data_IF_423132647287
#
_entry.id   IF_423132647287
#
_cell.length_a   1.000
_cell.length_b   1.000
_cell.length_c   1.000
_cell.angle_alpha   90.00
_cell.angle_beta   90.00
_cell.angle_gamma   90.00
#
_symmetry.space_group_name_H-M   'P 1'
#
loop_
_entity.id
_entity.type
_entity.pdbx_description
1 polymer ?
#
# COMPACT_ATOMS: atom_id res chain seq x y z
N UNK A 1 -3.31 -0.63 9.75
CA UNK A 1 -4.56 -0.95 8.94
C UNK A 1 -5.50 -0.15 9.65
N UNK A 2 -6.04 0.30 10.90
CA UNK A 2 -6.91 0.63 11.65
C UNK A 2 -7.38 1.90 11.55
N UNK A 3 -5.68 2.37 11.45
CA UNK A 3 -5.82 3.74 11.17
C UNK A 3 -5.30 4.42 9.76
N UNK A 4 -5.06 3.63 8.89
CA UNK A 4 -5.48 3.65 7.25
C UNK A 4 -7.12 3.26 6.99
N UNK A 5 -8.05 2.67 7.52
CA UNK A 5 -8.83 2.59 6.92
C UNK A 5 -9.73 4.00 7.70
N UNK A 6 -9.95 4.18 9.16
CA UNK A 6 -10.44 5.56 8.69
C UNK A 6 -10.36 6.91 8.46
N UNK A 7 -8.26 7.08 8.12
CA UNK A 7 -8.13 7.98 7.36
C UNK A 7 -8.87 7.83 5.81
N UNK A 8 -9.17 6.96 5.03
CA UNK A 8 -9.58 6.80 4.20
C UNK A 8 -11.21 6.70 3.90
N UNK A 9 -11.86 6.31 5.17
CA UNK A 9 -13.25 6.79 5.65
C UNK A 9 -13.47 8.28 5.39
N UNK A 10 -12.73 9.23 6.47
CA UNK A 10 -13.20 10.28 6.22
C UNK A 10 -12.75 11.16 5.32
N UNK A 11 -12.07 10.78 4.59
CA UNK A 11 -11.65 11.43 2.87
C UNK A 11 -12.45 10.90 2.56
N UNK A 12 -13.24 9.94 2.71
CA UNK A 12 -13.92 9.53 1.33
C UNK A 12 -15.50 10.27 1.60
N UNK A 13 -15.44 10.53 2.77
CA UNK A 13 -17.08 11.08 2.94
C UNK A 13 -16.94 12.81 3.14
N UNK A 14 -15.59 13.05 2.75
CA UNK A 14 -15.80 14.66 2.74
C UNK A 14 -15.19 15.41 1.53
N UNK A 15 -16.37 16.13 1.06
CA UNK A 15 -15.58 17.00 -0.21
C UNK A 15 -15.06 17.75 0.10
N UNK A 16 -13.62 17.16 -0.74
CA UNK A 16 -12.26 18.20 -0.33
C UNK A 16 -11.57 18.37 -1.44
N UNK A 17 -11.58 19.46 -1.93
CA UNK A 17 -10.58 19.58 -3.22
C UNK A 17 -9.01 19.44 -3.34
N UNK A 18 -8.64 19.66 -4.10
CA UNK A 18 -7.11 19.06 -4.51
C UNK A 18 -6.18 20.45 -4.04
N UNK A 19 -5.36 20.15 -2.59
CA UNK A 19 -4.73 20.84 -1.98
C UNK A 19 -3.18 20.78 -2.14
N UNK A 20 -2.38 22.06 -2.41
CA UNK A 20 -0.82 21.54 -2.53
C UNK A 20 -0.43 21.25 -1.35
N UNK A 21 0.45 20.34 -0.85
CA UNK A 21 1.03 20.26 0.98
C UNK A 21 2.04 20.74 0.48
N UNK A 22 2.80 20.34 -0.49
CA UNK A 22 4.51 20.43 -0.72
C UNK A 22 4.42 21.11 -1.87
N UNK A 23 5.07 22.31 -2.19
CA UNK A 23 4.88 22.92 -3.06
C UNK A 23 5.97 22.23 -4.52
N UNK A 24 5.74 21.96 -5.51
CA UNK A 24 6.30 21.33 -6.64
C UNK A 24 6.55 19.62 -6.30
N UNK A 25 6.26 19.20 -5.39
CA UNK A 25 6.57 17.65 -4.91
C UNK A 25 5.67 16.72 -3.96
N UNK A 26 4.37 17.45 -3.46
CA UNK A 26 3.50 16.91 -3.39
C UNK A 26 1.88 17.65 -3.05
N UNK A 27 1.30 16.62 -3.34
CA UNK A 27 -0.60 17.06 -3.47
C UNK A 27 -1.27 15.81 -2.55
N UNK A 28 -2.86 16.88 -1.87
CA UNK A 28 -3.41 15.95 -1.39
C UNK A 28 -4.26 15.99 -3.07
N UNK A 29 -5.04 14.99 -3.22
CA UNK A 29 -5.24 14.65 -4.53
C UNK A 29 -6.03 13.22 -4.23
N UNK A 30 -7.57 13.16 -4.47
CA UNK A 30 -8.37 12.30 -3.82
C UNK A 30 -8.42 11.42 -4.91
N UNK A 31 -8.13 9.90 -5.20
CA UNK A 31 -8.33 8.78 -6.01
C UNK A 31 -8.96 7.97 -5.78
N UNK A 32 -9.46 7.00 -6.80
CA UNK A 32 -9.61 4.94 -7.00
C UNK A 32 -9.15 4.34 -7.63
N UNK A 33 -7.97 3.83 -6.66
CA UNK A 33 -7.37 3.16 -7.47
C UNK A 33 -7.76 1.39 -7.63
N UNK A 34 -8.03 1.12 -8.89
CA UNK A 34 -8.65 -0.15 -9.46
C UNK A 34 -7.85 -1.28 -10.02
N UNK A 35 -6.55 -0.86 -9.40
CA UNK A 35 -5.31 -1.88 -9.87
C UNK A 35 -4.71 -2.02 -8.62
N UNK A 36 -3.50 -2.56 -8.58
CA UNK A 36 -2.20 -2.42 -7.90
C UNK A 36 -1.32 -1.10 -7.76
N UNK A 37 -0.56 -1.01 -7.03
CA UNK A 37 0.79 0.02 -6.88
C UNK A 37 0.73 0.20 -8.52
N UNK A 38 0.71 2.21 -8.53
CA UNK A 38 1.14 2.50 -10.06
C UNK A 38 -0.08 2.09 -11.17
N UNK A 39 -1.11 1.93 -10.39
CA UNK A 39 -2.25 1.75 -11.14
C UNK A 39 -2.18 0.21 -12.36
N UNK A 40 -1.46 -0.55 -11.98
CA UNK A 40 -0.88 -2.51 -12.84
C UNK A 40 -2.37 -2.81 -12.78
N UNK A 41 -2.91 -3.43 -13.62
CA UNK A 41 -3.89 -4.09 -13.94
C UNK A 41 -5.41 -3.80 -13.23
N UNK A 42 -5.39 -2.18 -13.76
CA UNK A 42 -6.59 -1.70 -13.09
C UNK A 42 -7.77 -2.15 -13.93
N UNK A 43 -8.65 -2.42 -13.74
CA UNK A 43 -9.78 -2.87 -14.59
C UNK A 43 -11.27 -2.61 -13.66
N UNK A 44 -12.27 -2.10 -14.17
CA UNK A 44 -13.42 -2.13 -13.14
C UNK A 44 -14.34 -3.87 -13.57
N UNK A 45 -13.74 -4.57 -14.53
CA UNK A 45 -14.60 -5.67 -14.65
C UNK A 45 -14.60 -6.53 -13.21
N UNK A 46 -15.59 -7.10 -12.47
CA UNK A 46 -15.49 -7.60 -11.68
C UNK A 46 -14.92 -8.87 -11.66
N UNK A 47 -14.75 -9.65 -12.69
CA UNK A 47 -14.01 -10.95 -12.69
C UNK A 47 -12.13 -10.48 -12.71
N UNK A 48 -11.60 -9.56 -13.13
CA UNK A 48 -10.53 -8.96 -12.63
C UNK A 48 -10.31 -9.06 -10.91
N UNK A 49 -11.02 -8.02 -10.55
CA UNK A 49 -11.17 -7.79 -9.33
C UNK A 49 -10.86 -8.81 -8.52
N UNK A 50 -12.33 -9.85 -9.02
CA UNK A 50 -11.58 -11.19 -7.99
C UNK A 50 -10.56 -11.89 -7.88
N UNK A 51 -9.56 -11.80 -9.15
CA UNK A 51 -8.88 -12.58 -9.60
C UNK A 51 -7.50 -11.62 -8.84
N UNK A 52 -7.74 -10.74 -9.20
CA UNK A 52 -6.64 -9.35 -8.17
C UNK A 52 -6.83 -9.48 -6.53
N UNK A 53 -8.13 -9.83 -6.15
CA UNK A 53 -8.21 -9.44 -4.62
C UNK A 53 -7.61 -11.43 -4.00
N UNK A 54 -8.31 -12.65 -4.89
CA UNK A 54 -7.89 -13.58 -4.63
C UNK A 54 -5.81 -13.65 -4.18
N UNK A 55 -5.52 -13.22 -5.85
CA UNK A 55 -4.00 -13.15 -5.55
C UNK A 55 -2.95 -12.25 -4.60
N UNK A 56 -3.66 -11.26 -4.17
CA UNK A 56 -3.85 -10.17 -2.95
C UNK A 56 -3.55 -10.83 -1.47
N UNK A 57 -4.87 -11.76 -1.67
CA UNK A 57 -5.23 -12.71 -0.40
C UNK A 57 -4.28 -13.52 -0.43
N UNK A 58 -3.70 -14.86 -1.23
CA UNK A 58 -2.72 -15.23 -1.37
C UNK A 58 -1.08 -15.01 -0.97
N UNK A 59 -0.86 -13.56 -1.47
CA UNK A 59 0.62 -13.27 -1.22
C UNK A 59 0.53 -12.79 0.73
N UNK A 60 -0.63 -12.11 1.06
CA UNK A 60 -0.33 -11.89 2.57
C UNK A 60 -0.85 -12.77 3.42
N UNK A 61 -1.14 -14.23 2.97
CA UNK A 61 -1.04 -15.51 3.13
C UNK A 61 0.29 -16.13 3.78
N UNK A 62 0.47 -16.11 2.17
CA UNK A 62 2.27 -16.41 2.42
C UNK A 62 3.19 -15.35 3.31
N UNK A 63 2.82 -14.07 3.34
CA UNK A 63 3.40 -13.19 4.13
C UNK A 63 3.88 -13.67 5.57
N UNK A 64 2.44 -13.76 5.61
CA UNK A 64 1.94 -14.03 7.23
C UNK A 64 2.77 -15.65 7.73
N UNK A 65 2.48 -16.71 6.71
CA UNK A 65 3.39 -17.68 6.96
C UNK A 65 5.19 -17.36 7.00
N UNK A 66 5.40 -16.43 6.27
CA UNK A 66 6.80 -16.37 6.46
C UNK A 66 7.35 -15.27 7.88
N UNK A 67 6.26 -14.64 8.37
CA UNK A 67 6.69 -14.02 9.79
C UNK A 67 6.22 -14.89 10.86
N UNK A 68 5.29 -15.99 10.75
CA UNK A 68 5.28 -17.01 11.55
C UNK A 68 6.73 -17.95 11.90
N UNK A 69 7.18 -18.21 11.14
CA UNK A 69 8.41 -19.02 10.67
C UNK A 69 9.87 -18.06 11.01
N UNK A 70 9.96 -17.07 11.13
CA UNK A 70 10.80 -16.61 10.72
C UNK A 70 11.30 -16.27 12.16
N UNK A 71 12.83 -16.19 12.51
CA UNK A 71 13.14 -15.66 13.84
C UNK A 71 13.80 -14.41 14.17
N UNK A 72 14.19 -14.33 12.89
CA UNK A 72 14.84 -12.43 12.68
C UNK A 72 14.05 -11.47 13.21
N UNK A 73 14.47 -10.27 14.06
CA UNK A 73 13.56 -9.41 14.21
C UNK A 73 13.52 -8.12 13.53
N UNK A 74 14.80 -8.07 12.51
CA UNK A 74 14.50 -6.76 11.35
C UNK A 74 13.05 -7.41 10.62
N UNK A 75 13.12 -9.08 9.77
CA UNK A 75 12.49 -9.50 9.12
C UNK A 75 11.09 -9.79 9.87
N UNK A 76 10.83 -9.50 11.05
CA UNK A 76 9.48 -9.78 11.51
C UNK A 76 8.99 -7.88 11.13
N UNK A 77 9.82 -7.18 11.74
CA UNK A 77 9.55 -5.79 11.87
C UNK A 77 8.67 -5.14 10.33
N UNK A 78 9.59 -5.98 9.67
CA UNK A 78 9.29 -5.98 7.80
C UNK A 78 8.26 -6.11 7.19
N UNK A 79 7.87 -7.42 7.97
CA UNK A 79 6.80 -8.41 7.57
C UNK A 79 5.59 -7.89 8.47
N UNK A 80 5.75 -7.56 9.52
CA UNK A 80 4.77 -6.65 10.37
C UNK A 80 4.07 -5.45 9.17
N UNK A 81 5.43 -4.65 8.91
CA UNK A 81 4.64 -3.36 8.08
C UNK A 81 3.99 -3.73 7.09
N UNK A 82 4.92 -4.78 6.11
CA UNK A 82 4.35 -4.87 4.45
C UNK A 82 2.77 -6.02 4.98
N UNK A 83 2.15 -6.33 6.06
CA UNK A 83 1.64 -7.39 5.89
C UNK A 83 -0.21 -5.99 6.63
N UNK A 84 0.26 -5.48 7.17
CA UNK A 84 -0.35 -3.91 7.94
C UNK A 84 -0.88 -3.44 6.76
N UNK A 85 0.20 -2.84 6.15
CA UNK A 85 -0.35 -2.15 5.20
C UNK A 85 -1.13 -2.60 3.59
N UNK A 86 -0.41 -3.86 3.40
CA UNK A 86 -1.20 -5.56 2.45
C UNK A 86 -3.12 -5.61 2.92
N UNK A 87 -3.30 -5.32 4.35
CA UNK A 87 -4.20 -5.38 4.79
C UNK A 87 -5.18 -4.49 4.54
N UNK A 88 -4.53 -3.19 4.89
CA UNK A 88 -5.38 -2.00 5.22
C UNK A 88 -6.24 -1.63 3.11
N UNK A 89 -5.58 -2.10 2.17
CA UNK A 89 -5.73 -1.96 0.68
C UNK A 89 -6.28 -3.40 0.40
N UNK A 90 -6.11 -4.41 1.36
CA UNK A 90 -7.00 -5.42 0.75
C UNK A 90 -8.68 -5.58 1.03
N UNK A 91 -8.59 -5.10 2.30
CA UNK A 91 -10.19 -4.90 3.34
C UNK A 91 -10.29 -3.73 2.36
N UNK A 92 -10.09 -2.59 2.10
CA UNK A 92 -11.11 -1.48 1.23
C UNK A 92 -11.42 -2.20 -0.34
N UNK A 93 -10.47 -3.29 -0.59
CA UNK A 93 -10.80 -3.78 -2.19
C UNK A 93 -11.92 -4.40 -2.32
N UNK A 94 -11.66 -5.29 -0.86
CA UNK A 94 -12.99 -6.37 -1.18
C UNK A 94 -14.08 -5.55 -0.31
N UNK A 95 -14.45 -4.58 0.13
CA UNK A 95 -15.55 -4.17 0.28
C UNK A 95 -15.95 -2.71 -0.46
N UNK A 96 -15.04 -1.95 -1.63
CA UNK A 96 -15.43 -1.44 -2.08
C UNK A 96 -14.63 -1.29 -4.06
N UNK A 97 -14.39 -2.36 -3.93
CA UNK A 97 -13.84 -2.86 -5.62
C UNK A 97 -12.60 -2.20 -5.36
N UNK A 98 -12.13 -1.08 -5.12
CA UNK A 98 -11.05 -0.34 -5.26
C UNK A 98 -10.48 0.26 -4.13
N UNK A 99 -9.88 0.39 -4.03
CA UNK A 99 -8.43 1.25 -3.01
C UNK A 99 -8.07 2.76 -3.20
N UNK A 100 -8.56 3.74 -2.07
CA UNK A 100 -8.36 5.13 -1.91
C UNK A 100 -7.24 5.36 -1.96
N UNK A 101 -6.27 6.64 -3.03
CA UNK A 101 -5.25 6.47 -2.95
C UNK A 101 -5.62 8.60 -2.83
N UNK A 102 -4.75 9.09 -1.83
CA UNK A 102 -4.71 10.96 -1.71
C UNK A 102 -3.54 11.15 -1.58
N UNK A 103 -2.31 10.46 -2.19
CA UNK A 103 -1.09 11.35 -1.80
C UNK A 103 -0.73 11.57 -3.10
N UNK A 104 -0.60 12.80 -3.76
CA UNK A 104 0.04 12.84 -5.21
C UNK A 104 1.57 13.40 -5.31
N UNK A 105 2.50 12.36 -5.66
CA UNK A 105 3.92 12.87 -5.94
C UNK A 105 3.97 13.48 -7.49
N UNK A 106 4.74 14.41 -7.32
CA UNK A 106 5.34 14.83 -8.67
C UNK A 106 6.71 15.59 -8.48
N UNK A 107 7.27 15.71 -9.63
CA UNK A 107 8.72 16.46 -9.56
C UNK A 107 8.59 18.35 -10.50
N UNK A 108 8.41 19.07 -9.62
CA UNK A 108 7.66 20.02 -10.82
C UNK A 108 6.31 19.79 -11.05
N UNK A 109 6.09 20.10 -12.28
CA UNK A 109 4.76 19.92 -13.29
C UNK A 109 5.12 18.13 -13.70
N UNK A 110 5.74 17.45 -13.52
CA UNK A 110 6.64 16.06 -13.76
C UNK A 110 5.46 14.65 -12.73
N UNK A 111 4.42 13.93 -13.25
CA UNK A 111 3.67 13.50 -12.09
C UNK A 111 4.75 12.32 -11.87
N UNK A 112 4.25 11.78 -10.63
CA UNK A 112 5.10 10.49 -10.96
C UNK A 112 4.16 9.30 -10.63
N UNK A 113 3.74 9.60 -9.31
CA UNK A 113 2.49 8.41 -8.53
C UNK A 113 1.96 9.12 -7.68
N UNK A 114 0.51 8.67 -7.36
CA UNK A 114 -0.24 8.61 -6.48
C UNK A 114 -0.15 7.45 -5.79
N UNK A 115 -0.45 7.65 -4.24
CA UNK A 115 -0.82 6.38 -3.30
C UNK A 115 -1.05 7.12 -1.90
N UNK A 116 -1.50 6.35 -1.10
CA UNK A 116 -1.86 6.32 0.67
C UNK A 116 -0.81 5.72 1.63
N UNK A 117 -1.52 5.98 2.44
CA UNK A 117 -0.34 5.96 4.27
C UNK A 117 -0.05 4.60 4.32
N UNK A 118 -0.96 3.30 3.51
CA UNK A 118 -0.61 2.01 3.66
C UNK A 118 0.37 1.90 2.82
N UNK A 119 0.40 2.71 1.65
CA UNK A 119 1.75 2.01 0.70
C UNK A 119 2.89 2.38 0.85
N UNK A 120 3.14 3.30 1.57
CA UNK A 120 4.21 4.11 2.44
C UNK A 120 4.45 2.88 3.28
N UNK A 121 4.00 2.44 4.12
CA UNK A 121 4.46 1.48 5.18
C UNK A 121 4.52 0.30 4.35
N UNK A 122 4.04 -0.14 3.44
CA UNK A 122 4.87 -1.26 3.11
C UNK A 122 6.13 -0.60 1.78
N UNK A 123 6.02 0.30 1.45
CA UNK A 123 7.87 0.46 0.90
C UNK A 123 8.61 0.24 1.90
N UNK A 124 8.55 1.37 3.47
CA UNK A 124 9.19 0.95 4.27
C UNK A 124 9.77 -0.29 4.88
N UNK A 125 8.30 -1.00 4.59
CA UNK A 125 8.78 -2.59 5.01
C UNK A 125 9.55 -3.42 4.03
N UNK A 126 9.41 -2.90 3.17
CA UNK A 126 10.20 -3.66 1.80
C UNK A 126 11.73 -3.26 1.90
N UNK A 127 12.04 -1.89 2.01
CA UNK A 127 12.81 -1.21 2.40
C UNK A 127 13.76 -1.88 3.48
N UNK A 128 12.86 -2.31 4.39
CA UNK A 128 14.14 -2.96 6.09
C UNK A 128 14.14 -4.17 5.01
N UNK A 129 13.17 -4.77 4.57
CA UNK A 129 13.42 -6.55 4.28
C UNK A 129 14.48 -6.34 3.30
N UNK A 130 14.59 -5.70 2.19
CA UNK A 130 16.05 -5.65 1.71
C UNK A 130 17.33 -5.52 2.10
N UNK A 131 17.28 -4.11 3.51
CA UNK A 131 18.49 -4.63 4.00
C UNK A 131 18.86 -5.49 5.02
N UNK A 132 17.74 -6.15 5.50
CA UNK A 132 17.91 -7.08 6.22
C UNK A 132 18.91 -8.45 5.11
N UNK A 133 18.04 -8.44 4.36
CA UNK A 133 18.51 -9.85 3.29
C UNK A 133 20.15 -9.25 2.64
N UNK A 134 20.33 -7.86 2.34
CA UNK A 134 21.61 -7.49 2.05
C UNK A 134 22.86 -7.79 2.96
N UNK A 135 22.27 -7.25 3.88
CA UNK A 135 23.23 -6.77 5.46
C UNK A 135 23.45 -7.71 6.54
N UNK A 136 22.32 -8.94 7.21
CA UNK A 136 22.38 -9.45 7.84
C UNK A 136 22.39 -10.86 7.34
N UNK A 137 22.59 -11.59 6.31
CA UNK A 137 22.94 -12.55 5.62
C UNK A 137 24.08 -13.12 5.95
N UNK A 138 25.11 -12.04 5.63
CA UNK A 138 26.88 -12.36 5.67
C UNK A 138 27.19 -12.56 6.96
N UNK A 139 26.41 -12.45 8.02
CA UNK A 139 27.08 -12.61 8.96
C UNK A 139 26.82 -14.23 9.19
N UNK A 140 25.90 -15.21 9.17
CA UNK A 140 25.92 -16.15 9.35
C UNK A 140 26.88 -17.72 8.59
#
# INVERSE_FOLDING_TARGET
>A
VFADLLIKYSLNTADIDPITIIPLFLDFYLTKNTGIALSLFSSTNPTSQIILSITIFLALSYLTYLFLTTTDKLQKISLTLIIAGGLGNFLERVFFGSVTDYLYLRIGTTPLFIFNFADLIITIGAGIMIYSWLFTNERR
#
